data_IF_394677917470
#
_entry.id   IF_394677917470
#
_cell.length_a   1.000
_cell.length_b   1.000
_cell.length_c   1.000
_cell.angle_alpha   90.00
_cell.angle_beta   90.00
_cell.angle_gamma   90.00
#
_symmetry.space_group_name_H-M   'P 1'
#
loop_
_entity.id
_entity.type
_entity.pdbx_description
1 polymer ?
#
# COMPACT_ATOMS: atom_id res chain seq x y z
N UNK A 1 -38.53 8.31 -41.73
CA UNK A 1 -37.77 7.23 -41.68
C UNK A 1 -36.89 7.14 -40.65
N UNK A 2 -37.50 7.93 -38.95
CA UNK A 2 -37.61 6.33 -38.63
C UNK A 2 -36.77 5.95 -37.20
N UNK A 3 -36.77 6.84 -36.20
CA UNK A 3 -36.60 6.32 -34.83
C UNK A 3 -37.69 5.77 -34.40
N UNK A 4 -37.66 4.73 -33.88
CA UNK A 4 -38.82 4.39 -32.25
C UNK A 4 -38.35 4.58 -31.04
N UNK A 5 -38.66 5.09 -30.27
CA UNK A 5 -39.61 5.50 -29.55
C UNK A 5 -39.06 4.45 -28.04
N UNK A 6 -39.32 5.33 -27.27
CA UNK A 6 -39.24 5.22 -25.51
C UNK A 6 -40.30 4.64 -25.18
N UNK A 7 -39.80 3.21 -25.18
CA UNK A 7 -41.57 3.05 -24.28
C UNK A 7 -40.85 2.43 -22.91
N UNK A 8 -41.21 3.24 -21.96
CA UNK A 8 -41.18 3.25 -20.31
C UNK A 8 -42.63 2.43 -19.72
N UNK A 9 -42.24 1.33 -19.91
CA UNK A 9 -42.50 0.52 -19.16
C UNK A 9 -42.49 -1.25 -18.97
N UNK A 10 -41.62 -1.44 -17.67
CA UNK A 10 -41.40 -2.31 -16.82
C UNK A 10 -40.26 -2.47 -15.50
N UNK A 11 -40.83 -1.56 -14.79
CA UNK A 11 -40.72 -1.61 -13.24
C UNK A 11 -41.23 -2.93 -12.66
N UNK A 12 -40.75 -3.91 -12.54
CA UNK A 12 -40.45 -5.08 -11.95
C UNK A 12 -39.62 -6.16 -12.61
N UNK A 13 -38.85 -7.20 -11.97
CA UNK A 13 -38.42 -8.44 -12.63
C UNK A 13 -37.09 -8.57 -12.58
N UNK A 14 -36.16 -7.71 -11.60
CA UNK A 14 -34.95 -8.43 -11.56
C UNK A 14 -34.83 -9.13 -10.19
N UNK A 15 -35.88 -10.84 -10.67
CA UNK A 15 -35.53 -11.74 -9.93
C UNK A 15 -34.81 -12.48 -10.42
N UNK A 16 -33.61 -13.23 -9.01
CA UNK A 16 -32.79 -13.96 -9.35
C UNK A 16 -32.34 -14.71 -10.68
N UNK A 17 -30.98 -14.29 -11.07
CA UNK A 17 -30.18 -15.49 -11.59
C UNK A 17 -29.14 -15.39 -10.40
N UNK A 18 -29.37 -16.16 -9.56
CA UNK A 18 -28.59 -17.16 -9.22
C UNK A 18 -27.47 -18.41 -9.89
N UNK A 19 -26.40 -17.78 -10.33
CA UNK A 19 -25.47 -18.60 -10.74
C UNK A 19 -25.35 -19.53 -9.48
N UNK A 20 -25.77 -20.78 -9.94
CA UNK A 20 -25.71 -21.83 -8.57
C UNK A 20 -24.26 -22.53 -9.17
N UNK A 21 -23.12 -22.48 -8.66
CA UNK A 21 -21.80 -23.03 -8.57
C UNK A 21 -21.94 -24.18 -7.92
N UNK A 22 -21.72 -25.14 -8.74
CA UNK A 22 -22.52 -26.82 -8.57
C UNK A 22 -20.82 -27.46 -7.92
N UNK A 23 -20.00 -26.63 -7.39
CA UNK A 23 -18.89 -27.17 -6.65
C UNK A 23 -18.45 -26.64 -5.52
N UNK A 24 -19.18 -25.42 -5.02
CA UNK A 24 -19.12 -24.78 -3.87
C UNK A 24 -19.32 -26.23 -2.69
N UNK A 25 -18.87 -27.62 -2.76
CA UNK A 25 -19.01 -28.42 -1.73
C UNK A 25 -18.00 -29.24 -1.71
N UNK A 26 -16.61 -28.86 -1.99
CA UNK A 26 -15.08 -29.94 -1.30
C UNK A 26 -14.64 -28.59 -0.87
N UNK A 27 -14.49 -27.76 0.14
CA UNK A 27 -13.54 -27.42 1.32
C UNK A 27 -13.67 -27.51 2.09
N UNK A 28 -13.38 -28.95 2.11
CA UNK A 28 -13.02 -30.19 3.34
C UNK A 28 -11.45 -29.85 3.86
N UNK A 29 -10.67 -28.56 3.39
CA UNK A 29 -9.86 -28.77 4.35
C UNK A 29 -10.43 -28.29 5.96
N UNK A 30 -11.29 -29.25 6.61
CA UNK A 30 -11.73 -29.67 7.60
C UNK A 30 -10.91 -28.84 8.41
N UNK A 31 -10.83 -27.58 9.16
CA UNK A 31 -10.21 -26.75 9.96
C UNK A 31 -9.04 -28.12 10.91
N UNK A 32 -7.86 -27.76 11.08
CA UNK A 32 -7.16 -28.28 11.63
C UNK A 32 -7.57 -28.80 12.87
N UNK A 33 -8.08 -29.75 13.28
CA UNK A 33 -8.27 -30.07 15.14
C UNK A 33 -7.38 -30.00 15.49
N UNK A 34 -6.93 -28.59 15.70
CA UNK A 34 -5.75 -28.67 16.69
C UNK A 34 -6.34 -28.62 17.63
N UNK A 35 -5.40 -29.89 18.87
CA UNK A 35 -5.33 -29.50 20.12
C UNK A 35 -5.86 -28.23 21.04
N UNK A 36 -6.80 -28.09 22.37
CA UNK A 36 -6.73 -26.92 22.92
C UNK A 36 -5.07 -26.78 23.37
N UNK A 37 -4.21 -27.48 23.63
CA UNK A 37 -2.83 -27.22 23.91
C UNK A 37 -1.89 -26.65 22.65
N UNK A 38 -2.16 -26.99 21.06
CA UNK A 38 -1.71 -26.85 20.07
C UNK A 38 -1.97 -25.39 19.64
N UNK A 39 -3.35 -24.88 19.89
CA UNK A 39 -3.82 -23.30 20.08
C UNK A 39 -3.42 -22.89 20.61
N UNK A 40 -2.81 -23.11 22.16
CA UNK A 40 -2.27 -22.42 22.92
C UNK A 40 -0.67 -22.09 22.56
N UNK A 41 -0.47 -22.82 22.12
CA UNK A 41 1.20 -23.00 21.89
C UNK A 41 1.39 -22.09 20.57
N UNK A 42 0.26 -22.02 19.45
CA UNK A 42 0.42 -21.23 18.59
C UNK A 42 -0.11 -19.86 19.15
N UNK A 43 -1.30 -18.91 20.02
CA UNK A 43 -1.43 -17.74 20.34
C UNK A 43 0.06 -17.61 21.19
N UNK A 44 0.12 -18.55 21.76
CA UNK A 44 1.37 -17.76 22.64
C UNK A 44 2.66 -17.81 21.55
N UNK A 45 2.78 -18.29 20.36
CA UNK A 45 4.09 -18.05 19.66
C UNK A 45 3.59 -16.64 18.93
N UNK A 46 2.66 -16.46 18.23
CA UNK A 46 2.16 -15.38 17.76
C UNK A 46 2.46 -14.20 19.17
N UNK A 47 2.25 -14.68 20.27
CA UNK A 47 2.36 -13.38 21.00
C UNK A 47 3.71 -13.01 21.63
N UNK A 48 4.52 -14.01 21.56
CA UNK A 48 5.84 -14.33 21.43
C UNK A 48 6.63 -13.23 20.37
N UNK A 49 6.45 -13.52 19.20
CA UNK A 49 6.49 -12.85 18.03
C UNK A 49 6.40 -11.35 18.28
N UNK A 50 5.14 -10.87 18.51
CA UNK A 50 4.52 -9.53 18.80
C UNK A 50 5.18 -8.75 19.97
N UNK A 51 5.82 -9.76 20.68
CA UNK A 51 6.93 -9.19 22.28
C UNK A 51 8.32 -9.37 21.46
N UNK A 52 8.62 -9.66 20.76
CA UNK A 52 10.25 -9.49 19.88
C UNK A 52 10.20 -8.44 19.04
N UNK A 53 9.08 -8.38 18.15
CA UNK A 53 8.70 -6.93 17.47
C UNK A 53 8.39 -5.53 18.34
N UNK A 54 7.90 -5.38 19.09
CA UNK A 54 8.30 -4.76 20.40
C UNK A 54 9.57 -4.36 21.31
N UNK A 55 9.72 -5.03 21.13
CA UNK A 55 11.26 -4.78 22.03
C UNK A 55 12.47 -4.85 20.80
N UNK A 56 11.97 -5.01 19.64
CA UNK A 56 12.64 -4.37 18.18
C UNK A 56 12.69 -3.06 17.73
N UNK A 57 11.10 -2.50 18.24
CA UNK A 57 10.83 -1.51 17.79
C UNK A 57 11.36 -0.43 19.82
N UNK A 58 11.34 -0.65 20.35
CA UNK A 58 12.15 -0.30 21.68
C UNK A 58 13.42 -0.25 22.25
N UNK A 59 13.86 -1.33 21.12
CA UNK A 59 15.85 -1.36 21.48
C UNK A 59 15.94 -0.64 20.23
N UNK A 60 15.38 -0.20 18.90
CA UNK A 60 15.87 1.16 18.31
C UNK A 60 16.19 2.04 19.39
N UNK A 61 17.24 2.38 19.42
CA UNK A 61 17.74 3.28 20.08
C UNK A 61 16.86 4.66 20.17
N UNK A 62 16.26 5.45 21.20
CA UNK A 62 15.76 6.38 21.09
C UNK A 62 16.91 7.13 21.32
N UNK A 63 17.89 7.20 21.26
CA UNK A 63 19.29 7.69 21.52
C UNK A 63 19.85 8.26 19.98
N UNK A 64 19.35 9.49 19.72
CA UNK A 64 20.12 10.45 18.56
C UNK A 64 21.67 10.24 19.54
N UNK A 65 22.73 10.69 18.36
CA UNK A 65 23.95 10.52 18.40
C UNK A 65 25.00 9.03 18.98
N UNK A 66 25.92 8.94 18.39
CA UNK A 66 27.05 8.72 17.86
C UNK A 66 27.80 7.04 18.11
N UNK A 67 26.72 6.04 17.77
CA UNK A 67 27.29 4.41 16.99
C UNK A 67 26.65 4.73 15.71
N UNK A 68 28.25 4.46 15.04
CA UNK A 68 27.94 4.36 13.87
C UNK A 68 26.84 3.37 12.96
N UNK A 69 26.43 3.70 12.08
CA UNK A 69 25.05 2.87 11.66
C UNK A 69 25.09 1.79 11.09
N UNK A 70 26.39 1.55 10.85
CA UNK A 70 27.01 0.60 10.17
C UNK A 70 26.82 -0.82 11.31
N UNK A 71 26.98 -0.59 12.91
CA UNK A 71 27.05 -1.28 13.54
C UNK A 71 25.34 -1.58 14.02
N UNK A 72 24.90 -0.67 14.36
CA UNK A 72 23.70 -1.11 14.45
C UNK A 72 22.55 -1.93 13.22
N UNK A 73 22.73 -1.37 11.90
CA UNK A 73 22.64 -2.31 11.07
C UNK A 73 22.75 -3.66 11.30
N UNK A 74 24.27 -3.85 11.67
CA UNK A 74 24.57 -4.93 11.78
C UNK A 74 24.09 -5.85 12.67
N UNK A 75 24.05 -5.41 13.87
CA UNK A 75 23.17 -5.92 15.42
C UNK A 75 21.61 -6.08 15.11
N UNK A 76 21.18 -5.36 14.34
CA UNK A 76 19.56 -5.10 13.46
C UNK A 76 19.60 -6.29 12.77
N UNK A 77 20.06 -6.54 12.08
CA UNK A 77 20.68 -7.77 11.00
C UNK A 77 20.64 -8.57 11.46
N UNK A 78 21.93 -8.53 12.49
CA UNK A 78 21.68 -10.18 13.74
C UNK A 78 21.02 -10.33 14.49
N UNK A 79 20.26 -9.49 14.88
CA UNK A 79 19.12 -10.05 15.98
C UNK A 79 17.46 -10.15 15.09
N UNK A 80 17.10 -9.36 13.82
CA UNK A 80 16.19 -10.15 13.17
C UNK A 80 16.46 -11.24 12.25
N UNK A 81 17.83 -11.67 11.67
CA UNK A 81 18.32 -12.78 11.64
C UNK A 81 18.59 -13.84 12.31
N UNK A 82 18.52 -13.75 13.73
CA UNK A 82 17.66 -14.63 14.87
C UNK A 82 16.65 -15.62 14.04
N UNK A 83 16.82 -16.25 12.72
CA UNK A 83 15.82 -17.44 12.45
C UNK A 83 15.68 -18.15 13.65
N UNK A 84 14.36 -18.57 14.29
CA UNK A 84 13.87 -19.28 14.99
C UNK A 84 14.03 -20.33 13.55
N UNK A 85 15.18 -21.33 13.91
CA UNK A 85 15.52 -22.41 13.16
C UNK A 85 14.16 -23.30 12.99
N UNK A 86 13.19 -22.59 12.29
CA UNK A 86 12.47 -23.01 11.07
C UNK A 86 13.32 -23.54 10.35
N UNK A 87 13.62 -25.15 10.81
CA UNK A 87 14.36 -26.29 10.06
C UNK A 87 14.09 -26.12 8.67
N UNK A 88 15.19 -25.67 8.10
CA UNK A 88 15.74 -26.33 6.85
C UNK A 88 15.20 -27.59 7.01
N UNK A 89 14.72 -28.03 5.38
CA UNK A 89 14.39 -29.63 5.43
C UNK A 89 15.64 -30.05 5.81
N UNK A 90 15.92 -30.71 6.95
CA UNK A 90 17.42 -31.17 7.04
C UNK A 90 17.46 -32.13 6.16
N UNK A 91 18.96 -32.33 5.58
CA UNK A 91 19.10 -33.56 5.03
C UNK A 91 18.46 -34.99 5.35
N UNK A 92 18.61 -34.77 6.37
CA UNK A 92 17.87 -36.11 7.14
C UNK A 92 16.36 -36.25 7.02
N UNK A 93 15.37 -35.02 6.87
CA UNK A 93 13.99 -35.30 6.69
C UNK A 93 13.73 -35.49 4.85
N UNK A 94 14.60 -35.20 4.06
CA UNK A 94 14.58 -35.39 2.71
C UNK A 94 14.82 -36.89 2.14
N UNK A 95 15.93 -37.20 3.12
CA UNK A 95 16.80 -38.77 3.41
C UNK A 95 15.32 -39.90 3.95
N UNK A 96 14.44 -39.46 4.59
CA UNK A 96 13.20 -40.09 4.89
C UNK A 96 12.33 -40.72 3.59
N UNK A 97 11.74 -39.17 3.53
CA UNK A 97 11.02 -39.03 2.35
C UNK A 97 11.55 -40.13 0.92
N UNK A 98 12.24 -40.02 0.09
CA UNK A 98 13.19 -40.90 -0.62
C UNK A 98 13.31 -42.59 -0.49
N UNK A 99 13.34 -42.79 1.50
CA UNK A 99 13.50 -44.12 1.40
C UNK A 99 12.06 -44.74 1.54
N UNK A 100 10.66 -44.38 1.97
CA UNK A 100 9.65 -44.65 1.67
C UNK A 100 9.47 -45.01 0.15
N UNK A 101 9.62 -44.39 -0.73
CA UNK A 101 9.38 -44.40 -2.08
C UNK A 101 10.14 -45.70 -2.70
N UNK A 102 10.95 -46.20 -1.95
CA UNK A 102 12.36 -47.14 -2.27
C UNK A 102 11.93 -48.59 -1.55
N UNK A 103 10.73 -48.32 -0.39
CA UNK A 103 10.53 -49.43 0.62
C UNK A 103 9.17 -49.96 -0.68
N UNK A 104 8.49 -49.06 -0.78
CA UNK A 104 7.01 -49.48 -1.00
C UNK A 104 6.70 -49.62 -2.74
N UNK A 105 7.97 -49.15 -3.36
CA UNK A 105 7.56 -49.80 -4.80
C UNK A 105 8.86 -50.96 -5.33
N UNK A 106 9.26 -51.56 -4.00
CA UNK A 106 10.01 -53.07 -4.38
C UNK A 106 9.32 -54.10 -4.63
N UNK A 107 9.88 -55.24 -5.08
CA UNK A 107 9.19 -56.35 -5.52
C UNK A 107 8.57 -57.26 -4.19
N UNK A 108 9.41 -56.93 -3.12
CA UNK A 108 8.81 -57.70 -1.44
C UNK A 108 8.19 -56.62 -0.85
N UNK A 109 7.23 -55.53 -1.52
CA UNK A 109 6.37 -54.75 -0.94
C UNK A 109 4.84 -55.22 -0.75
N UNK A 110 4.48 -55.29 0.37
CA UNK A 110 3.55 -56.17 0.73
C UNK A 110 2.08 -55.06 0.33
N UNK A 111 1.24 -55.83 -0.50
CA UNK A 111 -0.06 -55.26 -1.40
C UNK A 111 -0.74 -54.01 -0.87
N UNK A 112 -0.74 -54.19 0.39
CA UNK A 112 -1.12 -53.01 1.85
C UNK A 112 -0.12 -51.36 1.33
N UNK A 113 1.00 -51.96 1.28
CA UNK A 113 2.23 -51.15 0.95
C UNK A 113 1.80 -50.67 -0.31
N UNK A 114 1.95 -51.19 -1.35
CA UNK A 114 1.77 -50.38 -2.83
C UNK A 114 0.18 -49.16 -2.99
N UNK A 115 -1.17 -49.81 -1.93
CA UNK A 115 -2.10 -49.41 -1.96
C UNK A 115 -1.73 -47.84 -1.30
N UNK A 116 -0.47 -47.95 -0.95
CA UNK A 116 -0.40 -46.52 0.10
C UNK A 116 0.82 -45.54 -1.43
N UNK A 117 1.42 -46.14 -1.82
CA UNK A 117 2.18 -45.59 -2.74
C UNK A 117 1.26 -44.18 -3.22
N UNK A 118 0.22 -44.21 -4.02
CA UNK A 118 -0.27 -42.45 -4.60
C UNK A 118 -0.59 -41.79 -3.48
N UNK A 119 -0.66 -42.11 -2.54
CA UNK A 119 -0.70 -41.46 -1.55
C UNK A 119 -0.15 -40.60 -0.95
N UNK A 120 1.33 -41.30 -0.92
CA UNK A 120 2.92 -40.81 -0.21
C UNK A 120 3.17 -39.92 -1.70
N UNK A 121 2.78 -40.38 -2.91
CA UNK A 121 3.27 -39.50 -4.08
C UNK A 121 2.58 -38.18 -4.18
N UNK A 122 1.17 -38.41 -3.88
CA UNK A 122 0.54 -36.93 -3.91
C UNK A 122 0.62 -35.85 -2.64
N UNK A 123 1.36 -36.56 -1.38
CA UNK A 123 1.79 -36.09 -0.18
C UNK A 123 3.13 -35.14 -0.71
N UNK A 124 3.87 -36.54 -1.33
CA UNK A 124 5.62 -35.38 -1.76
C UNK A 124 5.28 -34.52 -2.86
N UNK A 125 4.61 -34.62 -3.87
CA UNK A 125 4.07 -34.08 -4.93
C UNK A 125 3.39 -32.12 -4.15
N UNK A 126 2.49 -32.30 -2.83
CA UNK A 126 2.11 -31.50 -2.62
C UNK A 126 3.35 -30.98 -1.83
N UNK A 127 4.20 -31.52 -0.88
CA UNK A 127 5.44 -31.22 -0.18
C UNK A 127 6.38 -30.58 -1.16
N UNK A 128 6.83 -30.64 -2.37
CA UNK A 128 7.55 -29.92 -3.06
C UNK A 128 6.78 -28.79 -3.34
N UNK A 129 5.73 -28.33 -3.78
CA UNK A 129 5.12 -27.68 -4.36
C UNK A 129 4.68 -26.54 -2.96
N UNK A 130 4.64 -26.77 -1.65
CA UNK A 130 4.56 -25.78 -0.68
C UNK A 130 6.00 -25.52 -0.38
N UNK A 131 7.65 -26.92 -0.61
CA UNK A 131 8.38 -25.94 -0.07
C UNK A 131 8.89 -24.63 -1.42
N UNK A 132 8.30 -24.88 -3.07
CA UNK A 132 8.55 -23.72 -3.65
C UNK A 132 7.88 -22.55 -3.52
N UNK A 133 6.54 -22.84 -2.99
CA UNK A 133 5.74 -21.51 -2.80
C UNK A 133 5.98 -20.77 -1.84
N UNK A 134 6.39 -21.25 -0.62
CA UNK A 134 7.58 -20.99 0.84
C UNK A 134 8.48 -20.30 0.50
N UNK A 135 9.05 -20.60 -0.95
CA UNK A 135 10.72 -19.96 -1.32
C UNK A 135 10.75 -18.71 -1.61
N UNK A 136 9.63 -19.02 -2.95
CA UNK A 136 8.56 -18.04 -3.35
C UNK A 136 8.10 -16.30 -1.90
N UNK A 137 7.52 -16.96 -1.45
CA UNK A 137 6.60 -16.30 -0.35
C UNK A 137 8.28 -15.66 0.41
N UNK A 138 9.47 -16.30 0.61
CA UNK A 138 10.57 -16.04 1.72
C UNK A 138 11.56 -14.80 0.29
N UNK A 139 11.33 -15.31 -0.65
CA UNK A 139 12.61 -13.95 -1.35
C UNK A 139 11.37 -12.94 -1.86
N UNK A 140 10.25 -13.00 -2.29
CA UNK A 140 9.25 -12.03 -1.87
C UNK A 140 9.12 -11.06 -1.05
N UNK A 141 9.36 -11.46 0.41
CA UNK A 141 9.74 -10.68 1.56
C UNK A 141 10.78 -10.46 1.95
N UNK A 142 11.93 -10.68 1.37
CA UNK A 142 13.13 -10.57 1.41
C UNK A 142 13.12 -9.12 0.25
N UNK A 143 12.76 -9.22 -0.83
CA UNK A 143 12.59 -8.43 -1.49
C UNK A 143 12.21 -6.91 -1.46
N UNK A 144 10.77 -7.07 -0.75
CA UNK A 144 9.68 -6.56 -0.10
C UNK A 144 10.50 -5.14 1.37
N UNK A 145 11.23 -5.63 2.05
CA UNK A 145 12.01 -5.52 3.49
C UNK A 145 13.34 -4.89 2.71
N UNK A 146 13.82 -5.04 1.38
CA UNK A 146 15.05 -4.49 0.63
C UNK A 146 14.48 -3.06 0.25
N UNK A 147 12.91 -2.86 0.10
CA UNK A 147 12.64 -1.89 -0.84
C UNK A 147 11.48 -0.78 0.65
N UNK A 148 11.45 -1.67 1.34
CA UNK A 148 11.00 -0.91 2.43
C UNK A 148 11.83 0.12 2.90
N UNK A 149 13.06 -0.65 3.62
CA UNK A 149 14.57 0.17 3.52
C UNK A 149 14.75 1.21 3.10
N UNK A 150 15.00 1.36 1.88
CA UNK A 150 15.38 2.18 0.68
C UNK A 150 14.53 3.42 1.14
N UNK A 151 12.85 3.16 1.14
CA UNK A 151 11.81 3.81 0.93
C UNK A 151 12.48 4.75 2.57
N UNK A 152 12.25 4.24 3.56
CA UNK A 152 12.60 5.22 4.83
C UNK A 152 13.99 5.62 4.30
N UNK A 153 14.87 5.05 3.91
CA UNK A 153 16.02 6.54 3.78
C UNK A 153 15.53 7.66 2.15
N UNK A 154 14.83 7.43 1.64
CA UNK A 154 14.39 8.37 0.95
C UNK A 154 13.46 9.20 1.44
N UNK A 155 12.32 8.61 2.35
CA UNK A 155 11.53 9.73 3.32
C UNK A 155 12.34 10.69 4.04
N UNK A 156 13.42 10.27 4.60
CA UNK A 156 14.41 11.14 5.98
C UNK A 156 14.95 11.83 5.20
N UNK A 157 15.55 11.68 3.87
CA UNK A 157 16.05 12.73 2.85
C UNK A 157 15.18 13.59 2.21
N UNK A 158 13.31 13.39 1.77
CA UNK A 158 12.68 14.13 1.24
C UNK A 158 12.43 15.21 2.47
N UNK A 159 12.02 14.81 3.77
CA UNK A 159 11.65 15.29 4.65
C UNK A 159 12.95 16.50 5.58
N UNK A 160 14.27 16.14 5.25
CA UNK A 160 15.17 16.96 4.66
C UNK A 160 15.19 18.03 3.90
N UNK A 161 15.17 17.90 2.63
CA UNK A 161 15.44 18.11 1.66
C UNK A 161 14.01 19.38 1.62
N UNK A 162 12.76 19.37 2.03
CA UNK A 162 11.83 19.53 2.57
C UNK A 162 11.63 20.94 3.36
N UNK A 163 12.10 20.65 4.34
CA UNK A 163 13.02 20.93 5.50
C UNK A 163 13.92 22.16 5.04
N UNK A 164 15.26 22.21 4.27
CA UNK A 164 15.46 23.26 3.70
C UNK A 164 14.65 24.01 3.07
N UNK A 165 14.04 23.38 1.96
CA UNK A 165 13.36 24.38 0.64
C UNK A 165 12.38 25.30 1.82
N UNK A 166 11.72 25.06 3.06
CA UNK A 166 11.37 26.19 3.69
C UNK A 166 12.13 27.16 4.49
N UNK A 167 13.31 26.60 4.82
CA UNK A 167 13.99 27.62 5.76
C UNK A 167 14.28 28.74 4.50
N UNK A 168 14.99 27.86 3.18
CA UNK A 168 15.25 28.72 2.57
C UNK A 168 14.18 29.59 1.70
N UNK A 169 12.86 29.57 1.97
CA UNK A 169 11.31 30.22 1.55
C UNK A 169 11.51 31.15 2.75
N UNK A 170 11.56 31.01 4.07
CA UNK A 170 11.13 31.52 5.16
C UNK A 170 12.62 32.47 5.02
N UNK A 171 13.96 32.44 4.50
CA UNK A 171 14.93 33.46 4.30
C UNK A 171 14.69 34.31 3.29
N UNK A 172 14.26 34.14 2.14
CA UNK A 172 13.76 34.86 0.84
C UNK A 172 12.56 35.43 1.28
N UNK A 173 11.56 34.99 1.91
CA UNK A 173 10.39 36.29 2.95
C UNK A 173 10.84 36.76 3.74
N UNK A 174 11.67 36.76 4.57
CA UNK A 174 12.58 37.35 5.31
C UNK A 174 13.55 38.53 4.69
N UNK A 175 13.90 38.11 3.29
CA UNK A 175 14.59 39.10 2.84
C UNK A 175 13.97 39.92 2.50
N UNK A 176 12.75 39.95 1.40
CA UNK A 176 11.47 40.74 1.13
C UNK A 176 11.04 41.25 1.91
N UNK A 177 10.63 41.28 3.81
CA UNK A 177 10.49 42.03 4.40
C UNK A 177 11.45 42.86 5.32
N UNK A 178 12.82 42.69 5.34
CA UNK A 178 13.99 42.98 5.61
C UNK A 178 14.27 44.03 4.48
N UNK A 179 14.39 43.64 3.34
CA UNK A 179 14.71 44.62 2.23
C UNK A 179 14.21 45.79 1.66
N UNK A 180 12.77 45.64 2.36
CA UNK A 180 12.34 47.66 2.58
C UNK A 180 12.84 48.28 3.85
N UNK A 181 13.33 48.74 3.97
CA UNK A 181 14.36 49.53 4.96
C UNK A 181 13.70 50.99 5.17
N UNK A 182 12.48 51.48 4.55
CA UNK A 182 12.10 52.66 4.65
C UNK A 182 10.77 52.66 5.12
N UNK A 183 10.24 52.77 6.01
CA UNK A 183 9.07 52.61 6.48
C UNK A 183 7.93 53.34 5.81
N UNK A 184 8.22 54.44 5.09
CA UNK A 184 7.03 54.70 4.12
C UNK A 184 6.90 54.36 2.82
N UNK A 185 8.11 53.93 2.52
CA UNK A 185 7.81 52.55 0.95
C UNK A 185 6.78 51.37 1.78
N UNK A 186 7.14 50.65 3.01
CA UNK A 186 6.25 49.40 3.35
C UNK A 186 4.63 49.91 3.55
N UNK A 187 4.59 51.10 3.91
CA UNK A 187 2.86 51.70 4.10
C UNK A 187 2.44 51.85 2.77
N UNK A 188 3.47 52.57 1.86
CA UNK A 188 2.87 52.16 0.05
C UNK A 188 2.32 51.14 -0.57
N UNK A 189 3.38 49.80 -0.08
CA UNK A 189 3.02 48.76 -0.32
C UNK A 189 2.05 47.90 -0.13
N UNK A 190 1.64 48.24 0.97
CA UNK A 190 0.48 47.28 2.30
C UNK A 190 -0.41 48.14 1.51
N UNK A 191 -0.77 49.62 1.11
CA UNK A 191 -2.07 50.55 0.61
C UNK A 191 -2.34 49.88 -0.63
N UNK A 192 -0.78 49.80 -1.89
CA UNK A 192 -1.62 49.29 -3.48
C UNK A 192 -1.45 47.63 -2.56
N UNK A 193 -1.38 46.61 -2.09
CA UNK A 193 -1.49 45.54 -1.76
C UNK A 193 -2.75 45.51 -1.25
N UNK A 194 -3.50 46.15 -0.45
CA UNK A 194 -4.81 46.23 0.06
C UNK A 194 -6.03 46.49 -1.13
N UNK A 195 -5.55 47.55 -2.18
CA UNK A 195 -6.22 47.90 -3.06
C UNK A 195 -6.00 46.93 -4.59
N UNK A 196 -5.47 46.48 -4.48
CA UNK A 196 -5.25 45.37 -5.51
C UNK A 196 -6.42 43.90 -5.08
N UNK A 197 -5.88 43.37 -3.47
CA UNK A 197 -7.15 42.94 -3.04
C UNK A 197 -8.61 42.83 -3.27
N UNK A 198 -9.01 44.44 -2.95
CA UNK A 198 -10.03 45.20 -2.87
C UNK A 198 -10.22 44.95 -4.62
N UNK A 199 -9.67 45.33 -5.50
CA UNK A 199 -10.07 44.85 -7.09
C UNK A 199 -9.91 43.77 -7.71
N UNK A 200 -9.36 42.91 -7.05
CA UNK A 200 -9.43 41.43 -7.86
C UNK A 200 -10.67 41.01 -6.37
N UNK A 201 -11.30 41.24 -5.57
CA UNK A 201 -11.93 40.55 -5.05
C UNK A 201 -13.53 41.23 -5.76
N UNK A 202 -13.28 42.32 -6.41
CA UNK A 202 -14.25 43.16 -6.86
C UNK A 202 -14.74 42.70 -8.54
N UNK A 203 -13.58 41.92 -9.06
CA UNK A 203 -13.24 41.31 -10.76
C UNK A 203 -13.78 40.06 -10.37
N UNK A 204 -13.61 39.23 -9.11
CA UNK A 204 -14.49 37.92 -9.31
C UNK A 204 -15.50 38.10 -8.93
N UNK A 205 -16.42 39.15 -8.13
CA UNK A 205 -17.82 39.32 -8.15
C UNK A 205 -18.55 39.35 -9.54
N UNK A 206 -17.45 40.18 -10.14
CA UNK A 206 -18.43 40.69 -11.32
C UNK A 206 -18.10 39.66 -12.36
N UNK A 207 -16.72 38.64 -12.04
CA UNK A 207 -16.78 37.91 -13.31
C UNK A 207 -17.47 36.25 -12.98
N UNK A 208 -18.07 36.08 -11.80
CA UNK A 208 -19.08 35.48 -11.29
C UNK A 208 -20.73 35.72 -11.80
N UNK A 209 -20.75 37.27 -12.11
CA UNK A 209 -22.09 38.06 -11.77
C UNK A 209 -22.28 37.82 -13.51
N UNK A 210 -21.04 37.97 -14.27
CA UNK A 210 -20.97 37.87 -15.58
C UNK A 210 -21.26 36.34 -15.87
N UNK A 211 -20.51 35.75 -15.42
CA UNK A 211 -20.90 33.89 -15.50
C UNK A 211 -22.66 33.43 -15.34
N UNK A 212 -23.47 33.94 -14.21
CA UNK A 212 -24.09 33.77 -13.95
C UNK A 212 -24.99 34.09 -14.53
N UNK A 213 -25.08 35.33 -15.39
CA UNK A 213 -26.09 36.11 -16.52
C UNK A 213 -25.80 35.53 -17.78
N UNK A 214 -24.58 34.60 -18.08
CA UNK A 214 -24.52 33.97 -19.46
C UNK A 214 -25.00 32.53 -19.05
N UNK A 215 -24.77 31.76 -18.17
CA UNK A 215 -25.50 30.65 -18.18
C UNK A 215 -27.05 30.72 -17.73
N UNK A 216 -27.58 31.97 -17.19
CA UNK A 216 -28.90 31.62 -16.65
C UNK A 216 -29.78 32.71 -18.02
N UNK A 217 -28.97 32.89 -19.14
CA UNK A 217 -29.70 34.10 -20.33
C UNK A 217 -30.02 33.23 -21.52
N UNK A 218 -30.14 31.73 -21.21
CA UNK A 218 -30.11 30.57 -22.38
C UNK A 218 -29.14 30.98 -23.84
N UNK A 219 -28.06 31.32 -23.21
CA UNK A 219 -27.13 31.53 -24.34
C UNK A 219 -26.38 30.53 -24.51
N UNK A 220 -25.78 29.52 -25.80
CA UNK A 220 -24.96 28.44 -26.32
C UNK A 220 -23.55 28.59 -25.67
N UNK A 221 -23.18 29.23 -24.32
CA UNK A 221 -21.94 29.51 -23.87
C UNK A 221 -21.02 28.53 -24.08
N UNK A 222 -21.24 27.08 -24.47
CA UNK A 222 -20.72 25.46 -24.51
C UNK A 222 -19.86 26.05 -25.87
N UNK A 223 -20.51 26.52 -26.83
CA UNK A 223 -20.19 26.44 -27.90
C UNK A 223 -18.99 27.61 -28.33
N UNK A 224 -19.22 28.67 -27.80
CA UNK A 224 -18.02 30.10 -28.03
C UNK A 224 -17.28 29.58 -27.01
N UNK A 225 -15.82 29.45 -27.40
CA UNK A 225 -14.83 29.25 -26.33
C UNK A 225 -14.55 30.11 -25.26
N UNK A 226 -14.79 31.92 -26.06
CA UNK A 226 -14.59 32.86 -25.08
C UNK A 226 -15.73 32.77 -23.74
N UNK A 227 -17.10 32.40 -24.50
CA UNK A 227 -17.84 32.37 -22.97
C UNK A 227 -17.68 30.87 -22.57
N UNK A 228 -17.26 29.77 -22.87
CA UNK A 228 -16.87 28.92 -22.34
C UNK A 228 -15.46 28.54 -21.06
N UNK A 229 -14.55 29.50 -21.46
CA UNK A 229 -13.67 30.07 -20.73
C UNK A 229 -13.77 31.05 -19.88
N UNK A 230 -15.06 31.77 -19.56
CA UNK A 230 -16.04 32.52 -18.98
C UNK A 230 -16.29 31.88 -17.98
N UNK A 231 -17.11 30.72 -18.31
CA UNK A 231 -18.07 30.11 -17.34
C UNK A 231 -17.55 29.05 -16.74
N UNK A 232 -16.80 28.09 -17.41
CA UNK A 232 -15.57 27.12 -16.69
C UNK A 232 -14.68 28.02 -16.33
N UNK A 233 -14.34 28.22 -14.70
CA UNK A 233 -13.08 28.87 -14.44
C UNK A 233 -12.36 28.50 -14.57
N UNK A 234 -11.35 28.41 -15.95
CA UNK A 234 -10.37 28.04 -16.29
C UNK A 234 -9.47 29.27 -16.49
N UNK A 235 -9.20 29.94 -15.02
CA UNK A 235 -7.93 31.00 -14.88
C UNK A 235 -7.05 29.79 -13.74
N UNK A 236 -6.32 28.84 -14.35
CA UNK A 236 -4.97 28.75 -13.80
C UNK A 236 -4.07 29.37 -12.71
N UNK A 237 -4.92 30.43 -12.16
CA UNK A 237 -4.45 31.27 -10.76
C UNK A 237 -4.01 30.85 -9.57
N UNK A 238 -4.77 29.83 -8.89
CA UNK A 238 -4.24 29.32 -7.62
C UNK A 238 -2.93 28.81 -7.48
N UNK A 239 -1.78 29.51 -8.26
CA UNK A 239 -0.13 29.20 -7.31
C UNK A 239 -0.09 30.88 -6.90
#
# INVERSE_FOLDING_TARGET
MSTPDIDTAAASGFAGLEIKNPDASKDSFTELQLSELERQILDLYDRLEELQLEIGLLSTPEATQDASTEEVIRVFLAHAFHPTKISEPSSRDCWKLKRVKAVHAGANASPIERDLLPLIQQRDDASTELAATAAQVLAAREALTTVEAERVVLSRSNTELAGRMVGLAEQVEGQKKGGITDPEMRGKIDEMEREVRKSRQRWRLMKGVASGVVAGSGMDWARDEKLRALVLEEDSDDE
#
